data_IF_711205220512
#
_entry.id   IF_711205220512
#
_cell.length_a   1.000
_cell.length_b   1.000
_cell.length_c   1.000
_cell.angle_alpha   90.00
_cell.angle_beta   90.00
_cell.angle_gamma   90.00
#
_symmetry.space_group_name_H-M   'P 1'
#
loop_
_entity.id
_entity.type
_entity.pdbx_description
1 polymer ?
#
# COMPACT_ATOMS: atom_id res chain seq x y z
N UNK A 1 -3.97 23.77 19.44
CA UNK A 1 -2.95 23.24 20.28
C UNK A 1 -3.02 21.14 19.89
N UNK A 2 -4.35 21.10 20.25
CA UNK A 2 -4.75 19.86 19.92
C UNK A 2 -4.20 19.09 18.25
N UNK A 3 -4.83 19.86 17.20
CA UNK A 3 -4.35 19.62 16.03
C UNK A 3 -2.85 19.59 15.86
N UNK A 4 -1.79 19.66 16.43
CA UNK A 4 -0.32 19.56 15.86
C UNK A 4 -0.17 18.58 16.47
N UNK A 5 -0.62 18.54 18.14
CA UNK A 5 0.22 17.17 18.73
C UNK A 5 -0.21 15.96 18.30
N UNK A 6 -1.69 16.05 17.74
CA UNK A 6 -2.17 14.59 16.88
C UNK A 6 -1.50 14.24 15.45
N UNK A 7 -1.14 15.31 14.66
CA UNK A 7 -0.32 15.20 13.76
C UNK A 7 1.27 14.88 13.90
N UNK A 8 1.72 15.13 15.17
CA UNK A 8 3.33 14.55 15.30
C UNK A 8 3.15 13.02 15.82
N UNK A 9 2.12 12.89 16.51
CA UNK A 9 1.88 11.56 17.06
C UNK A 9 1.91 10.21 15.73
N UNK A 10 0.81 11.35 14.79
CA UNK A 10 0.49 10.39 14.29
C UNK A 10 1.93 10.18 13.02
N UNK A 11 2.63 10.70 12.48
CA UNK A 11 3.35 10.43 11.74
C UNK A 11 4.50 9.45 13.16
N UNK A 12 4.66 9.55 13.52
CA UNK A 12 5.24 8.44 14.70
C UNK A 12 4.59 6.91 14.00
N UNK A 13 3.78 6.94 14.02
CA UNK A 13 2.91 6.15 14.21
C UNK A 13 3.60 4.93 12.99
N UNK A 14 3.84 5.91 11.72
CA UNK A 14 3.65 5.07 10.80
C UNK A 14 5.67 4.50 10.35
N UNK A 15 5.98 5.25 10.70
CA UNK A 15 7.72 5.45 10.54
C UNK A 15 8.22 3.48 10.86
N UNK A 16 7.40 2.85 12.13
CA UNK A 16 7.65 1.63 12.26
C UNK A 16 7.80 0.61 11.10
N UNK A 17 6.82 0.68 9.79
CA UNK A 17 7.24 0.35 8.58
C UNK A 17 7.91 0.64 7.34
N UNK A 18 8.73 1.59 7.91
CA UNK A 18 9.82 2.08 6.96
C UNK A 18 10.46 1.02 6.57
N UNK A 19 11.14 0.07 7.43
CA UNK A 19 12.32 -1.05 6.63
C UNK A 19 11.44 -1.63 6.00
N UNK A 20 10.30 -2.30 6.29
CA UNK A 20 9.69 -3.57 6.02
C UNK A 20 8.75 -3.10 4.24
N UNK A 21 8.64 -1.89 4.71
CA UNK A 21 7.88 -1.11 3.38
C UNK A 21 9.13 -0.84 2.42
N UNK A 22 10.22 -0.58 2.66
CA UNK A 22 11.58 0.13 1.80
C UNK A 22 11.96 -1.47 1.00
N UNK A 23 11.59 -2.85 1.95
CA UNK A 23 12.18 -4.11 1.26
C UNK A 23 10.98 -4.72 0.17
N UNK A 24 9.98 -4.29 0.42
CA UNK A 24 8.56 -4.49 -0.43
C UNK A 24 8.89 -4.09 -2.31
N UNK A 25 9.34 -2.46 -1.92
CA UNK A 25 9.54 -1.51 -3.04
C UNK A 25 10.21 -2.19 -3.76
N UNK A 26 11.94 -2.72 -3.23
CA UNK A 26 13.15 -2.92 -3.31
C UNK A 26 12.76 -4.64 -4.30
N UNK A 27 12.04 -5.32 -3.50
CA UNK A 27 11.34 -6.97 -4.26
C UNK A 27 11.06 -6.42 -5.47
N UNK A 28 9.98 -5.48 -5.40
CA UNK A 28 9.16 -5.15 -7.15
C UNK A 28 9.69 -4.18 -7.93
N UNK A 29 11.27 -3.79 -7.30
CA UNK A 29 11.91 -3.38 -8.13
C UNK A 29 12.99 -4.24 -8.83
N UNK A 30 13.21 -5.54 -8.45
CA UNK A 30 13.71 -6.62 -9.17
C UNK A 30 12.72 -7.18 -9.88
N UNK A 31 11.68 -7.80 -9.44
CA UNK A 31 10.83 -8.05 -10.67
C UNK A 31 10.61 -7.28 -11.52
N UNK A 32 10.27 -5.86 -11.65
CA UNK A 32 10.92 -5.01 -12.91
C UNK A 32 11.81 -5.07 -13.78
N UNK A 33 13.07 -4.92 -12.71
CA UNK A 33 13.94 -5.02 -13.52
C UNK A 33 14.40 -6.00 -14.51
N UNK A 34 13.72 -6.89 -14.02
CA UNK A 34 14.01 -8.29 -15.18
C UNK A 34 12.77 -8.86 -15.56
N UNK A 35 11.65 -8.30 -15.23
CA UNK A 35 10.83 -8.46 -16.56
C UNK A 35 10.44 -7.40 -17.52
N UNK A 36 10.40 -6.66 -17.17
CA UNK A 36 10.55 -4.93 -17.36
C UNK A 36 8.70 -4.48 -17.74
N UNK A 37 8.15 -3.98 -18.67
CA UNK A 37 6.75 -3.44 -18.16
C UNK A 37 5.82 -4.16 -19.51
N UNK A 38 4.34 -4.29 -19.21
CA UNK A 38 3.30 -4.21 -19.80
C UNK A 38 3.03 -5.72 -20.13
N UNK A 39 3.50 -6.66 -18.99
CA UNK A 39 2.85 -7.63 -18.73
C UNK A 39 1.49 -7.69 -17.90
N UNK A 40 0.66 -9.19 -17.95
CA UNK A 40 -0.22 -9.03 -16.76
C UNK A 40 -0.20 -8.92 -15.93
N UNK A 41 -1.18 -8.74 -15.04
CA UNK A 41 -0.83 -8.31 -13.48
C UNK A 41 -0.53 -9.43 -13.04
N UNK A 42 -1.49 -11.37 -12.93
CA UNK A 42 -0.49 -12.38 -12.30
C UNK A 42 0.57 -12.65 -12.39
N UNK A 43 0.95 -12.26 -13.80
CA UNK A 43 2.85 -12.40 -14.19
C UNK A 43 3.87 -11.70 -13.01
N UNK A 44 3.52 -10.51 -12.96
CA UNK A 44 4.17 -9.88 -11.35
C UNK A 44 3.55 -10.43 -10.24
N UNK A 45 2.38 -10.59 -9.66
CA UNK A 45 2.19 -10.91 -8.91
C UNK A 45 2.96 -12.13 -8.45
N UNK A 46 2.94 -13.31 -9.82
CA UNK A 46 3.29 -14.48 -9.31
C UNK A 46 5.29 -14.29 -9.08
N UNK A 47 6.00 -13.69 -10.54
CA UNK A 47 6.80 -13.36 -9.23
C UNK A 47 7.51 -12.27 -8.29
N UNK A 48 6.39 -11.33 -7.79
CA UNK A 48 6.77 -10.56 -6.95
C UNK A 48 7.19 -11.92 -5.52
N UNK A 49 5.42 -12.81 -5.33
CA UNK A 49 5.50 -13.86 -4.76
C UNK A 49 6.75 -14.39 -4.19
N UNK A 50 7.63 -14.86 -5.55
CA UNK A 50 9.50 -15.55 -5.12
C UNK A 50 9.96 -14.56 -4.85
N UNK A 51 10.06 -13.46 -4.81
CA UNK A 51 11.20 -12.31 -4.73
C UNK A 51 10.79 -12.01 -3.24
N UNK A 52 9.63 -11.81 -2.70
CA UNK A 52 9.02 -11.79 -1.23
C UNK A 52 9.78 -13.13 -0.28
N UNK A 53 9.29 -13.78 -1.07
CA UNK A 53 10.40 -15.42 -0.34
C UNK A 53 11.24 -15.67 -0.08
N UNK A 54 12.23 -15.53 -1.92
CA UNK A 54 13.50 -15.14 -1.62
C UNK A 54 14.44 -14.28 -0.10
N UNK A 55 13.89 -13.01 -0.53
CA UNK A 55 13.74 -12.58 0.42
C UNK A 55 13.51 -12.80 2.36
N UNK A 56 13.39 -13.27 2.21
CA UNK A 56 12.72 -14.34 3.53
C UNK A 56 11.78 -13.00 4.26
N UNK A 57 10.26 -12.32 3.34
CA UNK A 57 9.61 -11.34 3.63
C UNK A 57 8.23 -12.26 4.14
N UNK A 58 7.93 -12.05 5.19
CA UNK A 58 6.47 -12.85 5.23
C UNK A 58 5.51 -12.06 4.65
N UNK A 59 4.71 -12.55 3.57
CA UNK A 59 3.79 -12.71 2.69
C UNK A 59 2.83 -13.62 2.72
N UNK A 60 1.52 -13.20 2.39
CA UNK A 60 0.35 -14.30 1.69
C UNK A 60 -0.17 -13.52 0.37
N UNK A 61 -0.15 -13.95 -0.55
CA UNK A 61 -0.65 -13.91 -1.69
C UNK A 61 -2.34 -14.19 -1.83
N UNK A 62 -2.71 -13.20 -2.13
CA UNK A 62 -4.46 -13.08 -2.74
C UNK A 62 -5.46 -13.35 -1.64
N UNK A 63 -4.63 -13.21 0.02
CA UNK A 63 -5.23 -12.97 1.03
C UNK A 63 -6.56 -12.71 1.10
N UNK A 64 -7.34 -13.54 1.87
CA UNK A 64 -8.85 -12.80 2.15
C UNK A 64 -8.55 -12.02 3.74
N UNK A 65 -9.36 -10.63 3.90
CA UNK A 65 -9.16 -9.87 4.77
C UNK A 65 -10.85 -9.53 5.12
N UNK A 66 -10.94 -9.39 6.62
CA UNK A 66 -12.24 -9.51 7.11
C UNK A 66 -12.41 -7.85 6.89
N UNK A 67 -13.53 -7.84 6.45
CA UNK A 67 -14.55 -6.45 6.47
C UNK A 67 -15.18 -5.66 7.67
N UNK A 68 -15.38 -4.34 8.10
CA UNK A 68 -15.68 -4.37 9.52
C UNK A 68 -16.60 -3.18 9.05
N UNK A 69 -17.45 -2.95 9.78
CA UNK A 69 -18.86 -2.02 9.71
C UNK A 69 -19.09 -1.62 11.23
N UNK A 70 -18.30 -0.54 11.28
CA UNK A 70 -18.26 0.26 13.09
C UNK A 70 -17.71 -1.04 13.64
N UNK A 71 -18.10 -2.08 14.44
CA UNK A 71 -17.46 -2.96 15.27
C UNK A 71 -17.93 -4.78 14.85
N UNK A 72 -18.64 -4.09 13.88
CA UNK A 72 -19.26 -4.89 13.33
C UNK A 72 -18.63 -5.86 12.83
N UNK A 73 -17.94 -7.19 12.42
CA UNK A 73 -17.48 -8.25 11.61
C UNK A 73 -18.20 -8.57 10.59
N UNK A 74 -18.11 -8.35 8.79
CA UNK A 74 -19.02 -8.48 7.76
C UNK A 74 -18.35 -9.98 7.38
N UNK A 75 -20.02 -10.22 6.59
CA UNK A 75 -19.70 -11.58 6.01
C UNK A 75 -18.88 -11.78 5.04
N UNK A 76 -18.91 -10.57 4.18
CA UNK A 76 -17.88 -10.22 2.83
C UNK A 76 -16.45 -10.54 3.38
N UNK A 77 -15.71 -10.48 2.97
CA UNK A 77 -14.34 -10.33 2.62
C UNK A 77 -13.68 -9.85 1.43
N UNK A 78 -12.66 -9.11 1.52
CA UNK A 78 -11.76 -8.38 0.43
C UNK A 78 -10.61 -9.35 0.27
N UNK A 79 -10.27 -9.73 -0.87
CA UNK A 79 -9.05 -10.08 -1.55
C UNK A 79 -8.17 -9.53 -1.83
N UNK A 80 -7.00 -8.83 -1.12
CA UNK A 80 -5.95 -8.46 -1.38
C UNK A 80 -4.69 -8.63 -1.88
N UNK A 81 -3.96 -8.70 -3.08
CA UNK A 81 -3.21 -9.06 -4.14
C UNK A 81 -1.88 -10.06 -2.95
N UNK A 82 -1.60 -8.80 -1.96
CA UNK A 82 -0.90 -9.52 -1.00
C UNK A 82 -0.79 -9.00 0.14
N UNK A 83 -0.72 -9.42 1.36
CA UNK A 83 -0.65 -9.31 2.53
C UNK A 83 0.75 -8.78 3.29
N UNK A 84 1.10 -8.03 3.57
CA UNK A 84 2.85 -8.54 4.01
C UNK A 84 3.12 -8.39 5.73
N UNK A 85 3.72 -9.04 6.25
CA UNK A 85 3.50 -9.57 7.27
C UNK A 85 1.73 -9.48 8.04
N UNK A 86 1.75 -8.67 9.13
CA UNK A 86 -0.17 -9.19 9.50
C UNK A 86 -1.20 -7.23 8.81
N UNK A 87 -0.11 -6.49 8.43
CA UNK A 87 -0.74 -5.49 8.59
C UNK A 87 -0.59 -4.29 7.44
N UNK A 88 0.35 -5.07 6.39
CA UNK A 88 0.23 -4.14 4.83
C UNK A 88 -0.45 -5.34 4.04
N UNK A 89 -1.21 -4.03 3.11
CA UNK A 89 -1.93 -4.58 1.81
C UNK A 89 -1.27 -3.83 0.90
N UNK A 90 -0.74 -4.91 -0.25
CA UNK A 90 -0.05 -4.66 -1.24
C UNK A 90 -1.22 -4.66 -2.72
N UNK A 91 -1.56 -3.78 -3.17
CA UNK A 91 -2.21 -3.51 -4.74
C UNK A 91 -1.18 -3.62 -5.70
N UNK A 92 -1.10 -4.35 -6.50
CA UNK A 92 -0.63 -4.37 -7.93
C UNK A 92 -1.55 -3.71 -9.26
N UNK A 93 -0.85 -2.96 -10.12
CA UNK A 93 -1.52 -2.65 -10.96
C UNK A 93 -0.45 -3.05 -12.58
N UNK A 94 -0.84 -3.29 -13.74
CA UNK A 94 -0.24 -3.29 -14.57
C UNK A 94 -0.77 -2.30 -15.92
N UNK A 95 -0.85 -1.05 -15.67
CA UNK A 95 -0.99 0.27 -16.66
C UNK A 95 -0.43 1.14 -16.52
N UNK A 96 -0.86 2.06 -18.12
CA UNK A 96 0.08 3.00 -18.04
C UNK A 96 -0.05 4.01 -17.57
N UNK A 97 -0.79 4.08 -16.72
CA UNK A 97 -1.15 4.77 -15.53
C UNK A 97 -2.06 4.81 -14.33
N UNK A 98 -1.97 5.08 -13.31
CA UNK A 98 -2.60 5.19 -11.95
C UNK A 98 -4.08 6.19 -12.26
N UNK A 99 -4.91 5.56 -12.15
CA UNK A 99 -6.07 6.43 -12.06
C UNK A 99 -6.74 6.97 -10.29
N UNK A 100 -7.52 7.91 -10.56
CA UNK A 100 -7.78 8.30 -9.16
C UNK A 100 -8.63 6.77 -8.34
N UNK A 101 -9.60 6.20 -9.24
CA UNK A 101 -10.16 5.06 -9.01
C UNK A 101 -9.56 4.14 -8.65
N UNK A 102 -8.56 4.01 -8.73
CA UNK A 102 -7.38 2.98 -8.21
C UNK A 102 -7.20 3.26 -6.83
N UNK A 103 -6.92 4.23 -6.39
CA UNK A 103 -6.60 5.07 -5.23
C UNK A 103 -7.72 5.15 -4.41
N UNK A 104 -9.00 5.36 -5.01
CA UNK A 104 -9.88 5.33 -3.68
C UNK A 104 -10.11 4.08 -3.69
N UNK A 105 -10.34 3.14 -4.39
CA UNK A 105 -9.96 1.00 -4.35
C UNK A 105 -9.35 1.22 -2.93
N UNK A 106 -8.20 1.47 -3.05
CA UNK A 106 -7.01 0.94 -2.10
C UNK A 106 -7.13 1.53 -0.76
N UNK A 107 -8.25 2.44 -0.95
CA UNK A 107 -8.25 3.66 0.82
C UNK A 107 -9.34 2.57 1.08
N UNK A 108 -10.88 2.83 0.26
CA UNK A 108 -12.08 1.95 1.18
C UNK A 108 -11.66 0.54 1.55
N UNK A 109 -10.45 -0.45 0.62
CA UNK A 109 -10.07 -1.50 1.56
C UNK A 109 -9.56 -1.27 2.70
N UNK A 110 -8.65 -0.49 2.42
CA UNK A 110 -7.68 -0.02 4.55
C UNK A 110 -9.01 0.32 5.39
N UNK A 111 -9.82 1.27 4.84
CA UNK A 111 -11.19 1.26 5.69
C UNK A 111 -11.74 0.23 6.42
N UNK A 112 -11.94 -0.72 5.15
CA UNK A 112 -13.27 -1.52 5.64
C UNK A 112 -12.03 -2.88 6.45
N UNK A 113 -11.09 -2.98 6.20
CA UNK A 113 -10.03 -4.04 6.95
C UNK A 113 -9.23 -3.68 7.86
N UNK A 114 -9.24 -2.16 8.35
CA UNK A 114 -8.63 -1.47 9.09
C UNK A 114 -6.90 -2.04 9.16
N UNK A 115 -6.73 -2.09 8.21
CA UNK A 115 -5.33 -1.65 7.50
C UNK A 115 -4.97 -0.59 7.70
N UNK A 116 -3.32 -0.37 8.30
CA UNK A 116 -2.75 1.01 8.96
C UNK A 116 -2.07 1.35 7.42
N UNK A 117 -1.80 0.41 7.05
CA UNK A 117 -0.83 0.44 5.36
C UNK A 117 -1.05 -0.09 4.35
N UNK A 118 -1.50 0.63 3.09
CA UNK A 118 -1.62 0.50 2.01
C UNK A 118 -0.56 0.54 0.79
N UNK A 119 -0.26 -0.20 0.33
CA UNK A 119 0.97 0.10 -1.01
C UNK A 119 0.01 -0.20 -2.22
N UNK A 120 0.98 0.69 -3.06
CA UNK A 120 -0.04 0.57 -5.00
C UNK A 120 1.34 0.49 -5.40
N UNK A 121 1.45 -0.39 -6.08
CA UNK A 121 2.76 -0.58 -7.02
C UNK A 121 2.10 -0.83 -8.36
N UNK A 122 2.62 -0.52 -9.89
CA UNK A 122 2.06 -0.14 -10.53
C UNK A 122 3.75 -0.80 -11.93
N UNK A 123 3.44 -1.75 -12.17
CA UNK A 123 4.39 -2.38 -13.28
C UNK A 123 4.08 -1.92 -14.67
N UNK A 124 2.86 -1.53 -15.20
CA UNK A 124 3.02 -1.23 -16.09
C UNK A 124 3.58 0.45 -16.75
N UNK A 125 4.56 0.79 -16.24
CA UNK A 125 5.61 1.96 -17.24
C UNK A 125 6.88 1.49 -16.96
N UNK A 126 7.87 2.31 -17.52
CA UNK A 126 9.34 1.71 -18.08
C UNK A 126 9.76 1.69 -17.20
N UNK A 127 9.41 2.70 -15.85
CA UNK A 127 10.16 2.88 -14.12
C UNK A 127 8.87 2.46 -13.71
N UNK A 128 9.25 1.71 -12.03
CA UNK A 128 8.19 1.18 -11.13
C UNK A 128 7.61 1.81 -10.82
N UNK A 129 6.20 2.20 -10.70
CA UNK A 129 5.70 3.51 -9.94
C UNK A 129 5.31 2.54 -8.47
N UNK A 130 5.70 3.62 -7.34
CA UNK A 130 5.19 3.10 -6.25
C UNK A 130 4.51 4.51 -5.32
N UNK A 131 3.29 4.00 -4.66
CA UNK A 131 2.77 5.10 -3.75
C UNK A 131 2.55 4.31 -2.28
N UNK A 132 2.74 5.02 -1.45
CA UNK A 132 2.56 4.47 -0.32
C UNK A 132 1.33 4.95 0.73
N UNK A 133 0.74 4.97 1.61
CA UNK A 133 -0.91 5.27 1.84
C UNK A 133 -1.02 4.77 3.65
N UNK A 134 -0.75 5.83 4.52
CA UNK A 134 -1.72 5.65 5.78
C UNK A 134 -2.72 5.98 6.19
N UNK A 135 -3.51 5.06 6.92
CA UNK A 135 -4.70 4.54 7.11
C UNK A 135 -4.83 5.82 8.89
N UNK A 136 -5.56 6.62 9.12
CA UNK A 136 -5.51 7.15 10.26
C UNK A 136 -7.08 7.08 10.99
N UNK A 137 -7.01 6.36 11.35
CA UNK A 137 -7.99 5.60 12.27
C UNK A 137 -9.35 6.66 13.04
N UNK A 138 -8.68 7.99 13.71
CA UNK A 138 -9.39 8.68 14.36
C UNK A 138 -10.14 9.74 13.24
N UNK A 139 -9.41 10.13 12.13
CA UNK A 139 -9.58 10.86 10.61
C UNK A 139 -10.67 10.14 9.85
N UNK A 140 -10.56 9.06 9.84
CA UNK A 140 -11.02 7.62 8.79
C UNK A 140 -10.67 8.44 7.64
N UNK A 141 -9.44 9.21 7.47
CA UNK A 141 -8.51 8.95 6.45
C UNK A 141 -7.66 8.14 5.83
N UNK A 142 -7.08 8.62 4.36
CA UNK A 142 -5.98 7.81 4.14
C UNK A 142 -5.04 8.84 3.18
N UNK A 143 -4.13 8.71 4.24
CA UNK A 143 -2.71 9.80 3.93
C UNK A 143 -1.84 9.50 3.18
N UNK A 144 -0.94 9.96 1.54
CA UNK A 144 -0.18 9.92 0.93
C UNK A 144 1.24 9.87 2.18
N UNK A 145 1.94 8.90 2.29
CA UNK A 145 3.48 8.89 2.59
C UNK A 145 4.55 8.52 1.75
N UNK A 146 6.01 9.59 2.75
CA UNK A 146 6.93 9.55 1.54
C UNK A 146 7.59 8.29 2.20
N UNK A 147 8.43 8.44 1.53
CA UNK A 147 9.99 7.50 1.45
C UNK A 147 10.28 6.57 3.25
N UNK A 148 10.34 7.66 3.79
CA UNK A 148 10.34 7.42 4.91
C UNK A 148 9.05 7.47 6.02
N UNK A 149 8.07 7.01 5.67
CA UNK A 149 6.96 6.97 6.25
C UNK A 149 6.05 7.89 6.81
N UNK A 150 6.81 8.95 6.41
CA UNK A 150 5.97 10.24 7.07
C UNK A 150 4.99 10.72 6.21
N UNK A 151 4.23 11.85 6.82
CA UNK A 151 2.83 12.10 5.93
C UNK A 151 3.63 13.21 5.06
N UNK A 152 3.16 12.82 3.31
CA UNK A 152 3.46 14.00 2.54
C UNK A 152 2.40 14.94 2.83
N UNK A 153 2.75 15.96 3.09
CA UNK A 153 1.95 17.16 3.30
C UNK A 153 2.25 17.89 1.62
N UNK A 154 0.72 18.31 0.76
CA UNK A 154 0.95 18.62 -0.63
C UNK A 154 1.47 20.15 -0.77
N UNK A 155 2.16 20.37 -1.25
CA UNK A 155 2.92 21.78 -1.84
C UNK A 155 1.50 22.75 -2.25
N UNK A 156 2.08 24.02 -1.52
CA UNK A 156 0.55 24.84 -1.82
C UNK A 156 0.96 24.93 -3.40
N UNK A 157 1.63 24.46 -4.36
CA UNK A 157 1.63 24.35 -5.56
C UNK A 157 1.23 23.20 -6.69
N UNK A 158 1.04 21.84 -5.57
CA UNK A 158 -0.11 21.16 -6.42
C UNK A 158 -1.25 21.48 -5.97
N UNK A 159 -1.82 22.37 -5.54
CA UNK A 159 -3.58 22.37 -5.18
C UNK A 159 -3.87 23.28 -6.27
N UNK A 160 -3.24 23.87 -7.62
CA UNK A 160 -3.61 24.33 -8.89
C UNK A 160 -3.81 23.28 -9.80
#
# INVERSE_FOLDING_TARGET
MSKVKSKTKNMKTFEKYEDIVFQVIGAAMHVHHILNYGLSEPIYQEALQLELSDEGIKSEREKALHCFYKNYKLEKTYKADFVVGDDIIVEIKSRANLLPEHRAQLFNYMRLTQSPIGILINFGRSHLQSERYGYVKDTNECVLLDRYMHIKVPNSQDIL
#
